data_IF_043025512961
#
_entry.id   IF_043025512961
#
_cell.length_a   1.000
_cell.length_b   1.000
_cell.length_c   1.000
_cell.angle_alpha   90.00
_cell.angle_beta   90.00
_cell.angle_gamma   90.00
#
_symmetry.space_group_name_H-M   'P 1'
#
loop_
_entity.id
_entity.type
_entity.pdbx_description
1 polymer ?
#
# COMPACT_ATOMS: atom_id res chain seq x y z
N UNK A 1 0.08 -14.82 8.97
CA UNK A 1 -0.70 -14.10 7.97
C UNK A 1 -0.82 -14.49 6.32
N UNK A 2 -2.02 -14.73 5.94
CA UNK A 2 -2.05 -15.04 4.16
C UNK A 2 -1.68 -14.04 3.32
N UNK A 3 -1.11 -13.65 2.21
CA UNK A 3 -0.71 -13.00 0.93
C UNK A 3 -2.14 -12.54 0.49
N UNK A 4 -2.53 -11.31 0.58
CA UNK A 4 -3.64 -10.15 -0.53
C UNK A 4 -3.51 -11.05 -1.62
N UNK A 5 -5.36 -11.20 -2.23
CA UNK A 5 -5.43 -11.27 -3.67
C UNK A 5 -4.86 -9.98 -4.31
N UNK A 6 -4.23 -10.31 -5.33
CA UNK A 6 -3.66 -9.13 -5.96
C UNK A 6 -4.65 -8.84 -7.04
N UNK A 7 -5.52 -9.83 -7.70
CA UNK A 7 -6.28 -9.83 -8.63
C UNK A 7 -7.44 -9.47 -8.19
N UNK A 8 -8.16 -9.09 -7.25
CA UNK A 8 -9.18 -8.02 -6.52
C UNK A 8 -8.62 -6.53 -6.15
N UNK A 9 -9.79 -5.62 -7.17
CA UNK A 9 -8.51 -4.48 -7.64
C UNK A 9 -9.08 -3.68 -5.85
N UNK A 10 -9.91 -4.25 -5.07
CA UNK A 10 -10.52 -3.30 -3.88
C UNK A 10 -9.43 -3.67 -2.61
N UNK A 11 -7.94 -4.16 -3.25
CA UNK A 11 -6.85 -4.22 -2.09
C UNK A 11 -6.28 -3.22 -2.89
N UNK A 12 -5.50 -1.59 -2.07
CA UNK A 12 -4.42 -0.87 -1.67
C UNK A 12 -3.10 -1.48 -1.26
N UNK A 13 -1.98 -1.00 -1.62
CA UNK A 13 -0.82 -1.29 -1.05
C UNK A 13 -0.14 0.27 -0.86
N UNK A 14 0.12 0.53 0.29
CA UNK A 14 1.10 2.16 0.67
C UNK A 14 2.13 1.20 0.81
N UNK A 15 3.12 1.85 0.35
CA UNK A 15 4.60 1.96 0.64
C UNK A 15 5.34 3.21 1.08
N UNK A 16 6.09 2.61 2.23
CA UNK A 16 6.76 3.83 3.13
C UNK A 16 8.19 3.87 2.43
N UNK A 17 8.26 4.67 2.19
CA UNK A 17 9.61 4.61 1.45
C UNK A 17 10.57 5.84 2.07
N UNK A 18 11.93 6.03 1.83
CA UNK A 18 12.80 6.49 2.26
C UNK A 18 13.98 7.21 1.26
N UNK A 19 13.40 8.10 0.50
CA UNK A 19 14.24 8.95 -0.70
C UNK A 19 15.84 9.45 -0.25
N UNK A 20 16.51 8.33 -0.65
CA UNK A 20 17.98 8.72 -0.56
C UNK A 20 18.42 9.37 -2.18
N UNK A 21 19.77 10.36 -1.83
CA UNK A 21 20.65 10.61 -3.33
C UNK A 21 21.75 10.37 -2.87
N UNK A 22 22.08 9.50 -3.49
CA UNK A 22 23.53 9.21 -3.52
C UNK A 22 24.33 10.69 -3.87
N UNK A 23 25.82 10.02 -4.48
CA UNK A 23 27.14 10.91 -4.30
C UNK A 23 27.02 10.93 -5.87
N UNK A 24 26.34 10.53 -7.02
CA UNK A 24 26.51 10.96 -8.40
C UNK A 24 24.98 11.52 -8.56
N UNK A 25 24.08 11.73 -7.59
CA UNK A 25 23.20 12.77 -7.35
C UNK A 25 21.29 12.21 -7.63
N UNK A 26 21.62 10.67 -8.12
CA UNK A 26 20.27 9.81 -8.42
C UNK A 26 19.62 9.87 -7.09
N UNK A 27 18.30 9.43 -7.28
CA UNK A 27 17.15 9.29 -6.24
C UNK A 27 17.04 8.11 -6.28
N UNK A 28 17.28 7.55 -5.02
CA UNK A 28 17.00 5.98 -4.65
C UNK A 28 15.51 6.19 -3.44
N UNK A 29 14.88 5.05 -3.73
CA UNK A 29 13.90 5.09 -2.97
C UNK A 29 14.14 3.70 -1.88
N UNK A 30 14.32 4.25 -0.95
CA UNK A 30 14.59 2.34 0.15
C UNK A 30 12.89 2.65 0.83
N UNK A 31 12.38 1.04 0.35
CA UNK A 31 11.58 0.93 0.94
C UNK A 31 11.87 0.84 2.78
N UNK A 32 10.87 1.24 3.49
CA UNK A 32 10.86 1.06 4.88
C UNK A 32 9.53 -0.01 5.59
N UNK A 33 8.76 -0.10 4.66
CA UNK A 33 7.13 -1.08 5.35
C UNK A 33 6.21 -0.62 4.01
N UNK A 34 5.35 -1.62 4.32
CA UNK A 34 3.94 -1.34 3.68
C UNK A 34 2.66 -1.62 4.67
N UNK A 35 1.75 -1.32 4.37
CA UNK A 35 0.53 -1.48 4.56
C UNK A 35 -0.20 -1.75 3.60
N UNK A 36 -1.41 -2.44 3.77
CA UNK A 36 -2.79 -2.86 2.47
C UNK A 36 -3.74 -2.50 3.35
N UNK A 37 -4.98 -2.11 2.27
CA UNK A 37 -5.98 -1.50 2.67
C UNK A 37 -6.77 -2.26 2.27
N UNK A 38 -8.38 -2.98 2.67
CA UNK A 38 -9.04 -3.46 1.85
C UNK A 38 -10.65 -2.28 2.02
N UNK A 39 -10.84 -2.24 0.95
CA UNK A 39 -11.86 -1.47 0.99
C UNK A 39 -13.69 -2.66 0.69
N UNK A 40 -14.25 -2.77 1.97
CA UNK A 40 -15.24 -3.20 2.19
C UNK A 40 -16.60 -2.53 1.27
N UNK A 41 -17.25 -2.96 0.50
CA UNK A 41 -18.28 -1.97 0.19
C UNK A 41 -19.55 -2.25 1.71
N UNK A 42 -20.37 -0.82 1.64
CA UNK A 42 -21.15 -0.50 2.59
C UNK A 42 -22.26 0.08 1.74
N UNK A 43 -23.42 -0.30 1.68
CA UNK A 43 -24.44 -0.22 1.00
C UNK A 43 -25.42 1.02 1.73
N UNK A 44 -25.39 1.83 0.60
CA UNK A 44 -25.59 2.30 -1.08
C UNK A 44 -24.48 2.31 -1.97
N UNK A 45 -23.45 2.74 -1.35
CA UNK A 45 -22.22 3.88 -2.17
C UNK A 45 -21.48 4.02 -1.41
N UNK A 46 -20.92 3.66 -0.58
CA UNK A 46 -20.26 3.76 0.28
C UNK A 46 -18.73 2.55 0.45
N UNK A 47 -17.80 2.78 0.80
CA UNK A 47 -16.74 1.62 1.32
C UNK A 47 -16.11 2.17 2.95
N UNK A 48 -16.00 0.82 3.60
CA UNK A 48 -15.02 0.79 5.21
C UNK A 48 -14.36 0.31 4.66
N UNK A 49 -13.12 1.26 5.31
CA UNK A 49 -11.68 1.20 4.86
C UNK A 49 -11.17 -0.12 5.97
N UNK A 50 -10.02 -1.04 6.09
CA UNK A 50 -9.40 -2.07 6.55
C UNK A 50 -8.53 -1.60 6.40
N UNK A 51 -7.86 -1.43 7.64
CA UNK A 51 -6.33 -1.67 7.78
C UNK A 51 -5.65 -3.54 7.90
N UNK A 52 -5.13 -3.68 6.91
CA UNK A 52 -4.44 -5.10 6.96
C UNK A 52 -2.98 -5.00 7.08
N UNK A 53 -1.99 -6.11 6.79
CA UNK A 53 -0.79 -6.38 6.37
C UNK A 53 0.41 -5.27 6.50
#
# INVERSE_FOLDING_TARGET
SSPVDTTDPRWEIYLAVRKAVDQSGDIHCLLLGFATIYHFYHYPDASRLRIGQ
#
